data_IF_022529483537
#
_entry.id   IF_022529483537
#
_cell.length_a   1.000
_cell.length_b   1.000
_cell.length_c   1.000
_cell.angle_alpha   90.00
_cell.angle_beta   90.00
_cell.angle_gamma   90.00
#
_symmetry.space_group_name_H-M   'P 1'
#
loop_
_entity.id
_entity.type
_entity.pdbx_description
1 polymer ?
#
# COMPACT_ATOMS: atom_id res chain seq x y z
N UNK A 1 12.29 22.09 9.44
CA UNK A 1 11.19 20.82 9.99
C UNK A 1 10.49 20.21 8.70
N UNK A 2 10.83 19.10 9.14
CA UNK A 2 10.58 17.65 7.85
C UNK A 2 9.74 17.36 8.95
N UNK A 3 8.47 17.17 8.38
CA UNK A 3 7.55 16.81 8.80
C UNK A 3 7.43 14.93 8.03
N UNK A 4 8.09 14.38 8.75
CA UNK A 4 8.27 12.70 8.09
C UNK A 4 7.29 12.35 8.52
N UNK A 5 6.57 12.12 7.76
CA UNK A 5 4.87 11.67 7.28
C UNK A 5 4.99 10.26 7.38
N UNK A 6 5.81 9.60 7.96
CA UNK A 6 6.10 7.70 8.14
C UNK A 6 4.97 7.38 9.00
N UNK A 7 4.37 6.40 8.47
CA UNK A 7 3.37 5.14 8.94
C UNK A 7 3.61 4.74 10.18
N UNK A 8 3.10 4.79 11.64
CA UNK A 8 3.37 4.21 12.51
C UNK A 8 2.11 3.25 12.76
N UNK A 9 2.62 2.10 13.51
CA UNK A 9 1.71 1.09 14.07
C UNK A 9 0.89 1.86 15.23
N UNK A 10 -0.31 1.15 14.37
CA UNK A 10 -2.18 1.39 15.08
C UNK A 10 -2.92 2.58 14.06
N UNK A 11 -1.86 2.83 13.35
CA UNK A 11 -2.56 4.04 12.44
C UNK A 11 -3.26 3.58 11.50
N UNK A 12 -4.61 4.62 11.61
CA UNK A 12 -5.32 3.99 10.21
C UNK A 12 -4.47 3.90 8.83
N UNK A 13 -4.56 3.19 7.68
CA UNK A 13 -3.62 2.99 6.28
C UNK A 13 -4.34 3.71 5.86
N UNK A 14 -3.30 4.72 4.50
CA UNK A 14 -3.68 5.40 4.04
C UNK A 14 -5.13 5.08 3.15
N UNK A 15 -5.87 5.89 2.70
CA UNK A 15 -6.91 5.13 1.40
C UNK A 15 -6.46 5.69 0.19
N UNK A 16 -6.11 4.94 -0.55
CA UNK A 16 -5.57 5.82 -2.17
C UNK A 16 -5.87 4.27 -2.98
N UNK A 17 -6.31 5.19 -4.40
CA UNK A 17 -6.62 4.17 -5.10
C UNK A 17 -5.37 3.81 -5.96
N UNK A 18 -4.70 2.99 -6.58
CA UNK A 18 -4.07 2.04 -7.14
C UNK A 18 -4.47 1.61 -8.66
N UNK A 19 -3.25 1.83 -9.87
CA UNK A 19 -3.47 0.67 -11.05
C UNK A 19 -2.72 -0.56 -10.37
N UNK A 20 -3.48 -1.68 -10.77
CA UNK A 20 -3.10 -2.86 -10.21
C UNK A 20 -3.17 -3.68 -11.72
N UNK A 21 -2.45 -5.08 -11.93
CA UNK A 21 -2.88 -6.37 -12.91
C UNK A 21 -3.82 -6.50 -13.23
N UNK A 22 -4.96 -6.64 -11.79
CA UNK A 22 -6.47 -6.85 -11.88
C UNK A 22 -7.16 -5.39 -12.21
N UNK A 23 -6.71 -4.43 -12.97
CA UNK A 23 -7.51 -2.88 -12.88
C UNK A 23 -7.35 -2.29 -11.56
N UNK A 24 -8.17 -1.22 -11.81
CA UNK A 24 -8.14 0.02 -10.91
C UNK A 24 -8.50 -0.85 -9.62
N UNK A 25 -7.65 -0.33 -8.00
CA UNK A 25 -8.04 -0.69 -7.48
C UNK A 25 -8.19 0.19 -5.94
N UNK A 26 -9.31 0.82 -5.17
CA UNK A 26 -9.59 1.57 -4.09
C UNK A 26 -9.32 0.78 -2.80
N UNK A 27 -8.22 1.12 -2.21
CA UNK A 27 -7.82 0.44 -0.79
C UNK A 27 -9.05 -0.27 -0.32
N UNK A 28 -9.80 0.87 0.28
CA UNK A 28 -11.14 1.07 0.88
C UNK A 28 -12.15 0.08 0.31
N UNK A 29 -12.18 -0.54 -0.66
CA UNK A 29 -12.92 -1.40 -1.05
C UNK A 29 -12.29 -2.98 -0.57
N UNK A 30 -11.19 -3.36 0.14
CA UNK A 30 -10.94 -4.32 0.44
C UNK A 30 -11.18 -4.48 2.26
N UNK A 31 -11.73 -3.77 2.50
CA UNK A 31 -12.16 -3.40 4.22
C UNK A 31 -13.24 -4.87 4.52
N UNK A 32 -12.65 -5.40 5.97
CA UNK A 32 -13.22 -6.58 6.28
C UNK A 32 -12.13 -7.86 6.24
N UNK A 33 -11.42 -7.33 5.63
CA UNK A 33 -9.82 -8.68 5.87
C UNK A 33 -8.94 -8.07 6.03
N UNK A 34 -7.65 -8.52 6.60
CA UNK A 34 -6.88 -8.59 6.83
C UNK A 34 -6.10 -8.33 5.14
N UNK A 35 -4.57 -7.32 5.60
CA UNK A 35 -3.89 -7.12 3.80
C UNK A 35 -2.86 -7.08 4.01
N UNK A 36 -1.86 -7.58 3.80
CA UNK A 36 -0.65 -7.27 3.36
C UNK A 36 -0.39 -6.60 2.50
N UNK A 37 0.40 -5.24 2.19
CA UNK A 37 0.78 -4.76 1.04
C UNK A 37 2.31 -4.93 1.77
N UNK A 38 3.23 -4.96 0.13
CA UNK A 38 4.63 -5.02 0.15
C UNK A 38 4.93 -4.52 -1.17
N UNK A 39 6.00 -4.58 -1.10
CA UNK A 39 6.78 -3.43 -2.40
C UNK A 39 8.41 -4.41 -2.97
N UNK A 40 8.59 -4.30 -3.81
CA UNK A 40 10.15 -4.77 -4.42
C UNK A 40 10.46 -3.86 -4.66
N UNK A 41 12.25 -3.44 -5.48
CA UNK A 41 12.81 -2.55 -5.91
C UNK A 41 12.65 -2.82 -7.00
N UNK A 42 11.96 -3.72 -8.14
CA UNK A 42 11.98 -3.59 -9.59
C UNK A 42 11.85 -4.76 -10.47
N UNK A 43 11.20 -5.20 -11.41
CA UNK A 43 10.93 -6.00 -11.65
C UNK A 43 11.91 -7.36 -12.67
N UNK A 44 12.16 -8.29 -12.62
CA UNK A 44 12.69 -8.91 -13.17
C UNK A 44 14.71 -9.35 -12.77
N UNK A 45 14.49 -8.29 -11.43
CA UNK A 45 16.06 -8.30 -10.17
C UNK A 45 16.24 -9.68 -9.70
N UNK A 46 16.91 -10.08 -9.04
CA UNK A 46 17.79 -11.00 -8.22
C UNK A 46 17.08 -10.23 -6.77
N UNK A 47 16.54 -10.95 -5.89
CA UNK A 47 16.33 -10.53 -4.39
C UNK A 47 17.89 -10.46 -4.00
#
# INVERSE_FOLDING_TARGET
MIDSNCLKIGMKAPDFTAQTTFGPLKFSSLRGKWVVLFSHPGDFTPV
#
